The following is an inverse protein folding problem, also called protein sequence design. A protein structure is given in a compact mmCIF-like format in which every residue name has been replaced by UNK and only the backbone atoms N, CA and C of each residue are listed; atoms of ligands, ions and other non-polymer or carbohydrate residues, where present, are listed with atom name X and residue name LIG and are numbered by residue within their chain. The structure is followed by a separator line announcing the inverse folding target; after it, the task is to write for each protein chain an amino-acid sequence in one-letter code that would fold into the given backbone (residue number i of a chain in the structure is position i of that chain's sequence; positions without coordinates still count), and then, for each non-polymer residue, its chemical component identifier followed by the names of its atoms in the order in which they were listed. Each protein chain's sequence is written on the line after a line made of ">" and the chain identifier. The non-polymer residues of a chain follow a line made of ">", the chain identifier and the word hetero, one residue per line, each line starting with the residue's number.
data_IF_007942423565
#
_entry.id   IF_007942423565
#
_cell.length_a   1.000
_cell.length_b   1.000
_cell.length_c   1.000
_cell.angle_alpha   90.00
_cell.angle_beta   90.00
_cell.angle_gamma   90.00
#
_symmetry.space_group_name_H-M   'P 1'
#
loop_
_entity.id
_entity.type
_entity.pdbx_description
1 polymer ?
#
# COMPACT_ATOMS: atom_id res chain seq x y z
N UNK A 1 12.61 -16.13 -3.19
CA UNK A 1 13.20 -15.43 -4.06
C UNK A 1 11.88 -14.43 -4.87
N UNK A 2 11.07 -15.12 -5.44
CA UNK A 2 10.43 -14.33 -6.37
C UNK A 2 10.02 -12.96 -5.65
N UNK A 3 8.92 -13.38 -4.58
CA UNK A 3 8.25 -12.48 -3.82
C UNK A 3 9.09 -11.67 -3.07
N UNK A 4 10.31 -11.96 -2.73
CA UNK A 4 11.08 -11.17 -2.10
C UNK A 4 11.70 -10.23 -2.83
N UNK A 5 11.86 -10.20 -4.26
CA UNK A 5 12.67 -9.68 -4.77
C UNK A 5 11.91 -9.01 -6.37
N UNK A 6 10.53 -8.71 -5.73
CA UNK A 6 9.35 -7.84 -6.36
C UNK A 6 9.79 -6.14 -5.91
N UNK A 7 9.77 -5.64 -6.74
CA UNK A 7 9.46 -4.24 -6.39
C UNK A 7 8.56 -3.63 -5.79
N UNK A 8 7.67 -3.96 -5.59
CA UNK A 8 6.51 -3.59 -4.49
C UNK A 8 6.23 -4.08 -3.39
N UNK A 9 6.75 -5.55 -3.12
CA UNK A 9 7.30 -5.89 -2.02
C UNK A 9 8.43 -5.15 -1.36
N UNK A 10 9.41 -5.34 -1.92
CA UNK A 10 10.69 -4.36 -1.46
C UNK A 10 10.13 -2.44 -0.89
N UNK A 11 9.41 -2.02 -1.61
CA UNK A 11 9.19 -0.53 -1.06
C UNK A 11 8.19 -0.79 -0.06
N UNK A 12 7.47 -1.32 -0.14
CA UNK A 12 6.04 -1.32 0.77
C UNK A 12 6.76 -2.32 1.94
N UNK A 13 7.74 -3.37 2.13
CA UNK A 13 8.50 -3.70 3.02
C UNK A 13 9.15 -2.85 4.41
N UNK A 14 9.50 -1.52 3.72
CA UNK A 14 10.29 -0.56 4.20
C UNK A 14 9.27 0.91 4.66
N UNK A 15 8.25 0.82 4.13
CA UNK A 15 7.13 2.07 3.76
C UNK A 15 6.51 1.59 5.62
N UNK A 16 5.89 2.44 6.56
CA UNK A 16 5.67 2.28 7.64
C UNK A 16 3.82 2.07 7.42
N UNK A 17 3.35 1.00 6.41
CA UNK A 17 2.35 0.90 6.40
C UNK A 17 1.69 -0.46 6.66
N UNK A 18 0.48 -0.51 7.20
CA UNK A 18 -0.18 -1.96 7.78
C UNK A 18 -0.05 -3.21 6.63
N UNK A 19 -0.40 -2.64 5.46
CA UNK A 19 -0.27 -3.69 4.47
C UNK A 19 0.33 -4.78 4.09
N UNK A 20 2.29 -4.45 4.53
CA UNK A 20 2.65 -5.75 4.70
C UNK A 20 2.39 -6.64 5.59
N UNK A 21 1.55 -6.21 7.05
CA UNK A 21 1.68 -7.04 7.91
C UNK A 21 0.70 -7.90 7.78
N UNK A 22 -0.46 -7.40 6.78
CA UNK A 22 -1.76 -7.93 6.32
C UNK A 22 -0.99 -8.86 5.81
N UNK A 23 -0.69 -8.69 4.29
CA UNK A 23 0.18 -9.59 3.83
C UNK A 23 0.81 -10.98 4.29
N UNK A 24 1.62 -10.70 5.14
CA UNK A 24 2.04 -11.56 5.88
C UNK A 24 1.29 -12.87 6.48
N UNK A 25 0.25 -12.19 7.11
CA UNK A 25 -0.67 -13.13 8.19
C UNK A 25 -1.79 -13.57 7.06
N UNK A 26 -2.15 -13.15 6.15
CA UNK A 26 -2.96 -13.53 4.95
C UNK A 26 -2.56 -15.05 3.99
N UNK A 27 -1.00 -14.91 3.82
CA UNK A 27 -0.43 -15.38 3.58
C UNK A 27 -0.08 -16.95 4.08
N UNK A 28 0.05 -16.69 5.78
CA UNK A 28 0.05 -17.72 6.48
C UNK A 28 -1.44 -18.51 6.96
N UNK A 29 -2.54 -17.50 6.41
CA UNK A 29 -3.89 -17.95 6.37
C UNK A 29 -4.46 -19.00 5.56
N UNK A 30 -3.98 -18.28 4.09
CA UNK A 30 -4.59 -19.19 3.04
C UNK A 30 -3.68 -20.35 2.88
N UNK A 31 -2.06 -20.19 3.17
CA UNK A 31 -1.62 -21.60 3.33
C UNK A 31 -1.40 -22.52 4.01
N UNK A 32 -2.25 -22.08 5.44
CA UNK A 32 -2.14 -22.82 6.10
C UNK A 32 -3.83 -23.85 6.16
N UNK A 33 -4.91 -22.77 5.64
CA UNK A 33 -6.19 -23.82 5.13
C UNK A 33 -5.67 -24.72 3.68
N UNK A 34 -4.66 -24.33 2.35
CA UNK A 34 -4.50 -25.13 1.71
C UNK A 34 -3.88 -26.39 2.28
N UNK A 35 -3.06 -26.41 3.47
CA UNK A 35 -2.43 -27.44 4.30
C UNK A 35 -3.54 -28.10 4.99
N UNK A 36 -4.40 -27.61 5.55
CA UNK A 36 -5.27 -27.86 6.35
C UNK A 36 -4.82 -27.80 8.13
N UNK A 37 -4.22 -26.91 8.52
CA UNK A 37 -3.22 -26.77 9.62
C UNK A 37 -4.42 -25.14 10.17
N UNK A 38 -5.21 -26.13 10.59
CA UNK A 38 -6.33 -25.04 11.16
C UNK A 38 -6.02 -23.84 12.31
N UNK A 39 -5.44 -24.52 13.27
CA UNK A 39 -4.74 -23.55 14.40
C UNK A 39 -4.10 -22.44 13.92
N UNK A 40 -2.86 -22.34 12.70
CA UNK A 40 -2.63 -21.26 12.52
C UNK A 40 -3.21 -20.53 11.64
N UNK A 41 -4.01 -21.61 10.78
CA UNK A 41 -4.46 -20.20 9.66
C UNK A 41 -5.56 -19.36 10.37
N UNK A 42 -6.50 -19.82 11.40
CA UNK A 42 -7.58 -18.95 12.80
C UNK A 42 -6.73 -18.26 13.19
N UNK A 43 -5.42 -18.50 14.05
CA UNK A 43 -4.40 -17.35 14.63
C UNK A 43 -4.27 -15.92 13.24
N UNK A 44 -3.71 -16.61 12.52
CA UNK A 44 -3.67 -15.33 11.20
C UNK A 44 -4.36 -14.83 10.55
N UNK A 45 -5.79 -15.17 10.60
CA UNK A 45 -6.97 -14.48 10.39
C UNK A 45 -7.31 -13.53 11.53
N UNK A 46 -6.98 -13.85 12.96
CA UNK A 46 -7.66 -13.14 13.92
C UNK A 46 -5.99 -11.15 13.89
N UNK A 47 -4.95 -11.88 13.49
CA UNK A 47 -3.88 -10.73 13.46
C UNK A 47 -4.09 -10.21 11.89
N UNK A 48 -4.85 -10.56 11.10
CA UNK A 48 -4.85 -10.07 9.73
C UNK A 48 -6.18 -9.04 10.04
N UNK A 49 -7.08 -9.49 10.86
CA UNK A 49 -8.29 -8.43 11.22
C UNK A 49 -7.57 -7.25 12.03
N UNK A 50 -6.79 -7.96 12.96
CA UNK A 50 -6.22 -6.68 13.54
C UNK A 50 -5.47 -5.53 13.00
N UNK A 51 -4.76 -6.30 11.61
CA UNK A 51 -3.79 -5.19 10.88
C UNK A 51 -5.10 -4.30 10.01
N UNK A 52 -6.09 -4.81 9.43
CA UNK A 52 -6.96 -4.05 8.58
C UNK A 52 -8.44 -4.22 8.22
N UNK A 53 -9.12 -4.70 9.82
CA UNK A 53 -10.22 -4.99 9.89
C UNK A 53 -11.04 -6.13 9.14
N UNK A 54 -12.07 -6.51 8.51
CA UNK A 54 -13.02 -7.28 8.48
C UNK A 54 -12.32 -8.35 7.60
N UNK A 55 -11.33 -7.44 6.13
CA UNK A 55 -10.51 -7.95 5.27
C UNK A 55 -9.61 -9.22 5.83
N UNK A 56 -9.25 -9.25 7.38
CA UNK A 56 -8.48 -10.50 7.62
C UNK A 56 -9.49 -11.85 7.97
N UNK A 57 -10.51 -11.75 8.03
CA UNK A 57 -11.44 -12.85 8.14
C UNK A 57 -12.27 -12.90 6.10
N UNK A 58 -12.47 -12.02 6.02
CA UNK A 58 -13.11 -11.71 4.44
C UNK A 58 -12.26 -12.53 3.61
N UNK A 59 -11.49 -12.10 2.96
CA UNK A 59 -10.32 -12.39 1.88
C UNK A 59 -10.27 -14.36 2.68
N UNK A 60 -9.54 -14.45 3.31
CA UNK A 60 -9.47 -16.50 3.57
C UNK A 60 -11.00 -16.74 3.21
N UNK A 61 -11.84 -16.28 3.88
CA UNK A 61 -13.22 -17.03 3.46
C UNK A 61 -13.62 -17.24 2.13
N UNK A 62 -13.65 -15.52 1.43
CA UNK A 62 -14.10 -15.90 0.21
C UNK A 62 -13.11 -16.63 -0.85
N UNK A 63 -11.71 -16.53 -0.61
CA UNK A 63 -10.96 -17.43 -1.63
C UNK A 63 -10.83 -18.75 -1.08
N UNK A 64 -10.96 -18.97 0.12
CA UNK A 64 -11.48 -20.71 0.51
C UNK A 64 -12.71 -20.93 -0.89
N UNK A 65 -13.84 -20.12 -0.01
CA UNK A 65 -15.49 -20.72 -0.77
C UNK A 65 -15.42 -20.80 -2.19
N UNK A 66 -14.65 -19.71 -2.86
CA UNK A 66 -14.49 -19.40 -4.19
C UNK A 66 -13.76 -20.58 -5.29
N UNK A 67 -12.52 -20.99 -4.38
CA UNK A 67 -12.04 -22.00 -4.69
C UNK A 67 -12.42 -23.62 -4.13
N UNK A 68 -13.25 -23.57 -3.02
CA UNK A 68 -14.32 -25.20 -3.07
C UNK A 68 -15.81 -25.26 -4.05
N UNK A 69 -15.95 -24.10 -4.72
CA UNK A 69 -17.03 -23.98 -5.77
C UNK A 69 -16.30 -23.81 -6.94
N UNK A 70 -15.36 -23.96 -7.60
CA UNK A 70 -14.59 -23.80 -8.60
C UNK A 70 -14.75 -25.68 -8.77
N UNK A 71 -13.57 -26.07 -7.26
CA UNK A 71 -13.60 -27.83 -7.48
C UNK A 71 -14.58 -28.39 -7.45
N UNK A 72 -15.70 -27.83 -6.99
CA UNK A 72 -16.80 -28.47 -6.60
C UNK A 72 -16.93 -29.38 -5.58
N UNK A 73 -16.36 -28.83 -4.80
CA UNK A 73 -15.68 -29.53 -3.11
C UNK A 73 -16.65 -28.68 -2.22
N UNK A 74 -18.02 -27.64 -2.62
CA UNK A 74 -18.62 -26.65 -1.97
C UNK A 74 -19.68 -27.65 -1.33
N UNK A 75 -19.35 -28.17 0.10
CA UNK A 75 -20.22 -29.31 0.67
C UNK A 75 -20.46 -29.20 1.88
N UNK A 76 -21.43 -29.58 3.02
CA UNK A 76 -21.69 -29.18 4.35
C UNK A 76 -20.63 -29.76 4.52
N UNK A 77 -20.22 -31.04 4.66
CA UNK A 77 -19.14 -31.93 5.27
C UNK A 77 -17.55 -31.70 5.03
N UNK A 78 -17.41 -30.55 3.65
CA UNK A 78 -15.94 -29.79 3.70
C UNK A 78 -15.70 -28.81 4.42
N UNK A 79 -16.90 -28.03 4.64
CA UNK A 79 -17.30 -26.62 5.11
C UNK A 79 -17.02 -26.87 6.56
N UNK A 80 -17.80 -28.02 7.64
CA UNK A 80 -17.69 -28.82 8.53
C UNK A 80 -16.13 -29.01 8.97
N UNK A 81 -15.03 -29.64 7.83
CA UNK A 81 -13.84 -29.89 7.47
C UNK A 81 -12.96 -28.85 8.23
N UNK A 82 -13.45 -27.57 7.44
CA UNK A 82 -12.90 -26.37 7.98
C UNK A 82 -12.48 -26.25 9.49
N UNK A 83 -13.23 -26.70 10.52
CA UNK A 83 -13.51 -26.66 11.82
C UNK A 83 -13.97 -24.89 12.22
N UNK A 84 -14.73 -24.52 11.71
CA UNK A 84 -14.89 -23.03 11.78
C UNK A 84 -15.55 -22.48 12.84
N UNK A 85 -16.65 -23.81 13.60
CA UNK A 85 -16.71 -23.79 14.74
C UNK A 85 -15.86 -22.96 16.11
N UNK A 86 -14.87 -23.49 15.85
CA UNK A 86 -13.65 -23.62 17.13
C UNK A 86 -13.11 -22.33 16.66
N UNK A 87 -12.51 -22.27 15.29
CA UNK A 87 -11.69 -21.82 14.19
C UNK A 87 -12.03 -19.74 14.78
N UNK A 88 -13.16 -19.49 14.27
CA UNK A 88 -13.39 -18.46 14.20
C UNK A 88 -13.74 -17.68 16.17
N UNK A 89 -14.34 -18.31 16.94
CA UNK A 89 -13.69 -18.34 18.39
C UNK A 89 -12.42 -17.93 18.45
N UNK A 90 -11.25 -18.84 18.30
CA UNK A 90 -9.95 -18.30 17.94
C UNK A 90 -9.41 -17.03 18.23
N UNK A 91 -9.89 -16.72 16.65
CA UNK A 91 -9.12 -16.34 15.79
C UNK A 91 -9.77 -14.56 16.57
N UNK A 92 -11.40 -14.48 16.54
CA UNK A 92 -12.12 -13.57 17.63
C UNK A 92 -10.93 -12.90 19.14
N UNK A 93 -10.82 -14.22 19.45
CA UNK A 93 -10.30 -13.98 20.98
C UNK A 93 -9.09 -13.52 20.85
N UNK A 94 -7.60 -13.50 19.76
CA UNK A 94 -6.98 -12.72 19.12
C UNK A 94 -7.03 -11.24 18.66
N UNK A 95 -8.49 -11.22 18.28
CA UNK A 95 -8.43 -9.87 17.46
C UNK A 95 -9.51 -8.99 18.30
N UNK A 96 -10.64 -9.28 18.99
CA UNK A 96 -11.87 -8.72 19.90
C UNK A 96 -11.17 -7.80 21.01
N UNK A 97 -9.96 -8.04 21.87
CA UNK A 97 -9.66 -8.14 22.87
C UNK A 97 -9.26 -6.09 22.23
N UNK A 98 -8.76 -6.04 21.83
CA UNK A 98 -7.91 -4.55 21.42
C UNK A 98 -9.40 -3.38 20.62
N UNK A 99 -10.21 -4.25 19.81
CA UNK A 99 -11.52 -3.74 19.64
C UNK A 99 -12.67 -3.25 20.65
N UNK A 100 -13.08 -4.14 21.58
CA UNK A 100 -13.50 -4.12 22.82
C UNK A 100 -12.80 -3.03 23.49
N UNK A 101 -11.34 -3.03 24.15
CA UNK A 101 -10.88 -1.75 24.71
C UNK A 101 -10.88 -0.97 24.19
N UNK A 102 -10.80 0.20 22.84
CA UNK A 102 -11.00 1.06 22.35
C UNK A 102 -12.22 1.19 22.27
N UNK A 103 -13.22 0.41 21.79
CA UNK A 103 -14.57 0.81 22.37
C UNK A 103 -14.84 1.44 23.06
N UNK A 104 -14.63 0.37 24.50
CA UNK A 104 -14.98 1.19 25.79
C UNK A 104 -14.13 2.73 26.40
N UNK A 105 -13.32 3.07 25.51
CA UNK A 105 -12.50 3.96 25.92
C UNK A 105 -12.97 5.16 25.32
N UNK A 106 -13.19 4.98 23.83
CA UNK A 106 -13.78 6.14 22.64
C UNK A 106 -14.80 5.90 22.26
N UNK A 107 -16.19 5.03 23.04
CA UNK A 107 -17.16 5.11 22.56
C UNK A 107 -17.78 4.45 21.50
N UNK A 108 -18.77 4.83 21.01
CA UNK A 108 -19.50 4.33 20.07
C UNK A 108 -18.52 5.24 18.61
N UNK A 109 -18.02 6.54 18.86
CA UNK A 109 -17.43 7.02 17.49
C UNK A 109 -16.16 5.80 17.07
N UNK A 110 -15.42 5.84 17.96
CA UNK A 110 -14.58 4.44 17.10
C UNK A 110 -14.68 3.70 16.65
N UNK A 111 -16.28 2.88 16.63
CA UNK A 111 -16.54 1.68 16.11
C UNK A 111 -17.59 2.32 14.48
N UNK A 112 -17.60 3.42 14.26
CA UNK A 112 -18.20 4.59 13.49
C UNK A 112 -16.90 4.70 12.92
N UNK A 113 -16.68 5.32 13.05
CA UNK A 113 -15.23 5.52 12.27
C UNK A 113 -14.42 4.76 11.36
N UNK A 114 -13.84 3.20 12.35
CA UNK A 114 -13.34 2.34 12.09
C UNK A 114 -13.82 1.35 11.19
N UNK A 115 -15.23 1.19 11.36
CA UNK A 115 -15.84 0.05 10.71
C UNK A 115 -16.44 0.35 9.55
N UNK A 116 -17.49 2.24 9.92
CA UNK A 116 -18.23 2.55 8.62
C UNK A 116 -17.47 3.52 7.96
N UNK A 117 -16.40 4.15 8.14
CA UNK A 117 -15.71 5.00 7.46
C UNK A 117 -14.29 4.85 7.07
N UNK A 118 -13.45 4.00 7.75
CA UNK A 118 -12.41 3.52 7.25
C UNK A 118 -12.45 2.02 6.08
N UNK A 119 -13.74 1.67 6.51
CA UNK A 119 -13.63 0.13 5.79
C UNK A 119 -14.98 0.02 5.09
N UNK A 120 -16.41 0.44 5.26
CA UNK A 120 -17.17 0.54 4.42
C UNK A 120 -17.42 1.85 3.50
N UNK A 121 -17.36 2.98 4.03
CA UNK A 121 -17.34 3.99 3.04
C UNK A 121 -16.24 4.53 2.12
N UNK A 122 -15.08 3.81 2.26
CA UNK A 122 -14.09 3.71 1.60
C UNK A 122 -14.02 2.86 0.10
N UNK A 123 -14.72 1.94 0.32
CA UNK A 123 -15.16 0.93 -0.46
C UNK A 123 -15.96 0.84 -1.43
N UNK A 124 -17.20 1.79 -0.84
CA UNK A 124 -18.36 2.49 -1.77
C UNK A 124 -18.63 3.82 -1.76
N UNK A 125 -17.69 4.69 -2.07
CA UNK A 125 -17.31 6.30 -1.82
C UNK A 125 -16.08 6.60 -2.04
N UNK A 126 -15.46 7.35 -3.25
CA UNK A 126 -14.46 7.68 -3.64
C UNK A 126 -13.56 8.63 -2.71
N UNK A 127 -12.86 8.31 -1.87
CA UNK A 127 -12.14 9.33 -1.02
C UNK A 127 -11.74 10.53 -1.98
N UNK A 128 -11.09 10.30 -3.32
CA UNK A 128 -10.69 11.50 -4.18
C UNK A 128 -11.37 11.34 -5.28
N UNK A 129 -12.47 12.15 -5.73
CA UNK A 129 -13.27 12.15 -6.61
C UNK A 129 -12.54 12.23 -8.23
N UNK A 130 -12.63 11.71 -8.96
CA UNK A 130 -12.02 11.84 -10.39
C UNK A 130 -10.74 10.49 -10.46
N UNK A 131 -10.40 9.94 -9.42
CA UNK A 131 -8.81 9.50 -9.70
C UNK A 131 -8.61 7.53 -9.70
N UNK A 132 -10.43 7.28 -10.04
CA UNK A 132 -10.54 5.76 -10.02
C UNK A 132 -9.87 5.52 -10.88
N UNK A 133 -8.83 4.51 -12.22
CA UNK A 133 -8.44 4.01 -12.99
C UNK A 133 -8.84 2.58 -12.93
N UNK A 134 -9.31 2.28 -13.97
CA UNK A 134 -9.21 0.44 -14.16
C UNK A 134 -7.86 -0.12 -14.39
N UNK A 135 -7.37 1.35 -15.15
CA UNK A 135 -6.10 0.61 -15.50
C UNK A 135 -4.61 0.81 -14.48
N UNK A 136 -5.21 1.34 -13.30
CA UNK A 136 -4.01 1.76 -12.36
C UNK A 136 -3.25 0.49 -11.93
N UNK A 137 -4.23 -0.67 -11.58
CA UNK A 137 -3.68 -2.36 -10.94
C UNK A 137 -2.77 -2.73 -11.92
N UNK A 138 -3.22 -2.52 -13.16
CA UNK A 138 -2.23 -3.68 -14.14
C UNK A 138 -1.17 -2.77 -14.41
N UNK A 139 -0.59 -1.02 -13.71
CA UNK A 139 0.57 -0.25 -14.10
C UNK A 139 1.35 -0.64 -13.16
N UNK A 140 0.46 -0.93 -11.67
CA UNK A 140 0.80 -1.02 -10.68
C UNK A 140 1.44 -2.41 -10.31
N UNK A 141 1.07 -3.63 -11.13
CA UNK A 141 1.25 -4.71 -11.28
C UNK A 141 2.39 -5.43 -12.10
N UNK A 142 2.99 -4.43 -13.46
CA UNK A 142 3.65 -4.36 -14.23
C UNK A 142 5.07 -4.07 -13.61
N UNK A 143 4.83 -2.69 -12.78
CA UNK A 143 5.89 -2.15 -12.48
C UNK A 143 6.25 -3.19 -11.29
N UNK A 144 5.25 -3.03 -10.35
CA UNK A 144 5.68 -3.86 -9.07
C UNK A 144 6.37 -5.18 -8.67
N UNK A 145 6.03 -5.82 -10.06
CA UNK A 145 5.82 -7.42 -10.19
C UNK A 145 7.47 -7.55 -10.88
N UNK A 146 8.43 -6.45 -11.35
CA UNK A 146 9.20 -6.53 -11.95
C UNK A 146 10.21 -6.91 -10.56
N UNK A 147 11.57 -7.56 -11.11
CA UNK A 147 11.84 -7.87 -12.94
C UNK A 147 11.05 -9.30 -13.10
N UNK A 148 10.01 -9.95 -12.25
CA UNK A 148 9.29 -11.14 -12.77
C UNK A 148 7.74 -10.79 -13.87
N UNK A 149 7.89 -9.50 -14.29
CA UNK A 149 6.41 -9.28 -15.16
C UNK A 149 6.39 -10.10 -15.84
N UNK A 150 7.50 -10.24 -16.80
CA UNK A 150 7.05 -10.90 -17.94
C UNK A 150 6.86 -12.67 -17.83
N UNK A 151 6.94 -13.17 -16.38
CA UNK A 151 6.12 -14.11 -16.00
C UNK A 151 4.85 -14.21 -16.63
N UNK A 152 4.33 -13.49 -15.94
CA UNK A 152 2.42 -13.55 -16.10
C UNK A 152 1.95 -13.64 -17.21
N UNK A 153 2.10 -12.97 -18.74
CA UNK A 153 1.19 -13.75 -19.98
C UNK A 153 1.97 -15.46 -19.78
N UNK A 154 3.01 -15.64 -19.55
CA UNK A 154 3.56 -17.23 -19.43
C UNK A 154 2.20 -18.02 -18.29
N UNK A 155 2.24 -17.29 -17.51
CA UNK A 155 1.72 -17.98 -16.29
C UNK A 155 0.11 -18.19 -16.80
N UNK A 156 -0.56 -17.09 -17.48
CA UNK A 156 -2.13 -17.31 -17.58
C UNK A 156 -1.97 -18.10 -18.93
N UNK A 157 -1.39 -18.21 -20.04
CA UNK A 157 -0.98 -19.60 -21.13
C UNK A 157 -0.80 -20.76 -20.41
N UNK A 158 -0.44 -21.02 -19.19
CA UNK A 158 -0.41 -22.71 -18.77
C UNK A 158 -1.85 -22.82 -17.92
N UNK A 159 -2.52 -21.48 -17.69
CA UNK A 159 -3.46 -21.97 -16.59
C UNK A 159 -4.55 -23.18 -17.14
N UNK A 160 -5.17 -23.31 -18.70
CA UNK A 160 -5.87 -24.53 -19.00
C UNK A 160 -5.74 -25.72 -18.31
N UNK A 161 -4.27 -26.02 -18.42
CA UNK A 161 -3.47 -27.59 -17.79
C UNK A 161 -3.21 -27.08 -16.37
N UNK A 162 -3.02 -25.99 -15.81
CA UNK A 162 -2.26 -25.94 -14.01
C UNK A 162 -3.45 -26.03 -13.17
N UNK A 163 -4.63 -25.68 -13.85
CA UNK A 163 -6.21 -25.33 -13.10
C UNK A 163 -6.17 -26.84 -12.61
N UNK A 164 -6.04 -27.80 -13.85
CA UNK A 164 -6.07 -29.54 -13.06
C UNK A 164 -5.38 -29.51 -11.76
N UNK A 165 -4.32 -29.11 -11.49
CA UNK A 165 -4.06 -29.46 -9.67
C UNK A 165 -4.37 -28.17 -8.86
N UNK A 166 -5.19 -28.45 -7.80
CA UNK A 166 -6.16 -28.28 -7.25
C UNK A 166 -4.94 -27.15 -6.36
N UNK A 167 -4.00 -27.05 -6.16
CA UNK A 167 -2.89 -26.32 -5.22
C UNK A 167 -2.55 -25.08 -6.30
N UNK A 168 -2.41 -25.39 -7.86
CA UNK A 168 -1.87 -24.10 -8.75
C UNK A 168 -3.87 -23.37 -8.88
N UNK A 169 -4.25 -23.81 -8.73
CA UNK A 169 -5.55 -23.62 -9.15
C UNK A 169 -5.72 -22.75 -7.75
N UNK A 170 -5.49 -22.98 -6.78
CA UNK A 170 -5.73 -22.64 -5.80
C UNK A 170 -4.91 -20.73 -5.77
N UNK A 171 -3.97 -20.43 -6.20
CA UNK A 171 -3.33 -19.59 -6.29
C UNK A 171 -3.52 -18.76 -7.36
N UNK A 172 -3.93 -19.39 -8.41
CA UNK A 172 -4.69 -18.68 -9.06
C UNK A 172 -6.18 -17.90 -8.58
N UNK A 173 -7.05 -18.37 -7.78
CA UNK A 173 -7.72 -17.53 -7.49
C UNK A 173 -7.99 -16.67 -6.37
N UNK A 174 -6.74 -17.17 -5.48
CA UNK A 174 -6.11 -16.56 -5.13
C UNK A 174 -5.32 -15.19 -5.43
N UNK A 175 -4.83 -15.14 -6.54
CA UNK A 175 -3.82 -13.92 -7.62
C UNK A 175 -5.40 -13.10 -8.36
N UNK A 176 -6.81 -13.78 -8.96
CA UNK A 176 -7.43 -13.70 -9.64
C UNK A 176 -7.99 -12.22 -8.83
N UNK A 177 -8.78 -13.05 -7.63
CA UNK A 177 -9.55 -12.21 -6.50
C UNK A 177 -8.95 -10.94 -6.01
N UNK A 178 -7.84 -11.20 -5.45
CA UNK A 178 -7.44 -9.93 -4.94
C UNK A 178 -7.42 -8.52 -5.68
N UNK A 179 -7.05 -8.79 -7.42
CA UNK A 179 -6.88 -8.22 -8.56
C UNK A 179 -8.22 -7.64 -8.71
N UNK A 180 -8.89 -8.22 -9.11
CA UNK A 180 -10.58 -8.26 -9.29
C UNK A 180 -10.79 -7.38 -7.96
N UNK A 181 -10.74 -7.48 -7.04
CA UNK A 181 -11.79 -7.17 -5.86
C UNK A 181 -11.13 -5.61 -5.94
N UNK A 182 -9.60 -5.50 -5.55
CA UNK A 182 -9.63 -4.20 -5.45
C UNK A 182 -10.01 -3.09 -6.71
N UNK A 183 -10.07 -3.80 -7.91
CA UNK A 183 -9.87 -3.37 -9.18
C UNK A 183 -11.21 -2.54 -9.48
N UNK A 184 -12.12 -2.85 -8.44
CA UNK A 184 -13.85 -2.62 -8.60
C UNK A 184 -13.65 -1.40 -7.33
N UNK A 185 -12.74 -1.45 -6.45
CA UNK A 185 -12.95 -0.31 -4.92
C UNK A 185 -12.66 1.02 -5.47
N UNK A 186 -13.59 2.04 -4.90
CA UNK A 186 -14.04 3.05 -5.34
C UNK A 186 -13.05 3.92 -4.57
N UNK A 187 -11.89 3.52 -4.15
CA UNK A 187 -10.90 3.81 -3.58
C UNK A 187 -9.54 2.86 -3.54
N UNK A 188 -8.68 3.32 -4.84
CA UNK A 188 -7.60 2.70 -4.81
C UNK A 188 -6.27 3.21 -4.56
N UNK A 189 -5.26 2.31 -4.24
CA UNK A 189 -3.92 2.77 -3.17
C UNK A 189 -2.74 1.64 -4.10
N UNK A 190 -1.74 1.56 -4.35
CA UNK A 190 -0.66 0.84 -5.06
C UNK A 190 -0.80 -0.67 -4.02
N UNK A 191 -0.84 -0.14 -2.81
CA UNK A 191 -0.39 -1.12 -2.09
C UNK A 191 -1.91 -2.33 -1.58
N UNK A 192 -2.90 -1.91 -2.20
CA UNK A 192 -4.41 -2.49 -2.30
C UNK A 192 -3.91 -4.23 -3.02
N UNK A 193 -3.45 -4.18 -3.88
CA UNK A 193 -2.76 -5.55 -4.34
C UNK A 193 -1.86 -6.00 -4.31
N UNK A 194 -1.29 -5.68 -3.11
CA UNK A 194 0.36 -6.57 -2.42
C UNK A 194 0.20 -7.93 -2.18
N UNK A 195 -1.52 -8.33 -1.58
CA UNK A 195 -1.91 -9.37 -0.79
C UNK A 195 -2.04 -10.82 -2.43
N UNK A 196 -1.99 -10.24 -3.78
CA UNK A 196 -1.60 -11.32 -4.78
C UNK A 196 -0.47 -11.30 -5.12
N UNK A 197 0.82 -10.72 -4.63
CA UNK A 197 2.19 -11.06 -4.72
C UNK A 197 2.77 -12.32 -4.42
N UNK A 198 2.46 -13.25 -2.98
CA UNK A 198 2.72 -14.07 -2.78
C UNK A 198 2.32 -15.47 -3.47
N UNK A 199 0.99 -15.77 -3.87
CA UNK A 199 0.55 -16.65 -4.53
C UNK A 199 0.69 -16.56 -6.47
N UNK A 200 0.80 -14.99 -6.76
CA UNK A 200 1.77 -14.58 -7.93
C UNK A 200 3.16 -15.59 -8.21
N UNK A 201 3.64 -14.90 -7.34
CA UNK A 201 4.97 -15.54 -7.01
C UNK A 201 5.41 -16.94 -7.12
N UNK A 202 4.44 -17.87 -6.35
CA UNK A 202 4.73 -18.99 -6.49
C UNK A 202 4.01 -20.09 -7.72
N UNK A 203 3.31 -18.99 -8.73
CA UNK A 203 2.92 -19.62 -9.85
C UNK A 203 3.75 -19.15 -10.74
N UNK A 204 4.74 -17.99 -10.47
CA UNK A 204 5.90 -17.33 -11.07
C UNK A 204 7.13 -18.41 -10.95
N UNK A 205 7.44 -19.11 -9.93
CA UNK A 205 8.41 -20.41 -9.49
C UNK A 205 7.89 -21.30 -10.56
N UNK A 206 6.91 -21.68 -10.19
CA UNK A 206 6.18 -22.91 -11.01
C UNK A 206 6.64 -22.71 -12.50
N UNK A 207 6.55 -21.69 -13.42
CA UNK A 207 6.38 -21.03 -14.51
C UNK A 207 8.15 -21.01 -14.87
N UNK A 208 9.20 -20.84 -13.60
CA UNK A 208 10.60 -20.44 -13.59
C UNK A 208 10.99 -22.32 -13.87
N UNK A 209 10.49 -22.98 -13.01
CA UNK A 209 11.03 -24.30 -13.07
C UNK A 209 10.80 -25.43 -14.76
N UNK A 210 9.32 -25.03 -14.87
CA UNK A 210 8.94 -25.55 -15.53
C UNK A 210 9.61 -25.00 -17.71
N UNK A 211 10.16 -23.72 -17.49
CA UNK A 211 10.88 -23.10 -18.57
C UNK A 211 12.51 -24.14 -18.40
N UNK A 212 13.15 -24.42 -16.86
CA UNK A 212 14.04 -25.48 -16.93
C UNK A 212 13.82 -26.21 -17.61
N UNK A 213 12.91 -27.07 -16.81
CA UNK A 213 12.65 -28.63 -17.35
C UNK A 213 12.45 -29.18 -18.91
N UNK A 214 11.81 -28.10 -19.66
CA UNK A 214 11.33 -28.12 -20.75
C UNK A 214 12.53 -27.68 -21.43
N UNK A 215 13.57 -26.49 -21.35
CA UNK A 215 14.29 -26.05 -22.00
C UNK A 215 13.62 -25.03 -23.26
N UNK A 216 12.92 -24.56 -22.53
CA UNK A 216 12.06 -23.88 -23.63
C UNK A 216 12.43 -22.24 -23.42
N UNK A 217 13.17 -21.75 -24.17
CA UNK A 217 13.09 -20.31 -24.09
C UNK A 217 12.25 -19.25 -24.12
N UNK A 218 10.95 -18.65 -23.76
CA UNK A 218 10.32 -17.88 -23.70
C UNK A 218 10.38 -16.59 -24.62
N UNK A 219 10.09 -16.40 -25.59
CA UNK A 219 10.60 -14.87 -26.35
C UNK A 219 9.68 -13.91 -25.68
N UNK A 220 8.71 -14.11 -25.43
CA UNK A 220 7.43 -13.70 -24.22
C UNK A 220 8.28 -12.96 -23.53
N UNK A 221 8.62 -13.87 -22.66
CA UNK A 221 9.45 -13.33 -21.22
C UNK A 221 10.53 -12.49 -21.83
N UNK A 222 11.60 -13.14 -22.27
CA UNK A 222 12.56 -12.14 -22.91
C UNK A 222 12.63 -10.70 -23.28
N UNK A 223 11.20 -10.73 -23.83
CA UNK A 223 11.25 -9.43 -24.00
C UNK A 223 10.76 -8.41 -23.68
N UNK A 224 9.40 -8.81 -23.29
CA UNK A 224 8.71 -8.27 -21.79
C UNK A 224 9.59 -7.76 -20.56
N UNK A 225 10.81 -8.74 -20.53
CA UNK A 225 11.75 -8.63 -19.10
C UNK A 225 12.55 -7.56 -19.53
N UNK A 226 13.03 -7.51 -21.39
CA UNK A 226 13.91 -6.69 -21.59
C UNK A 226 13.39 -5.16 -21.55
N UNK A 227 12.28 -5.01 -22.03
CA UNK A 227 11.25 -4.05 -21.66
C UNK A 227 11.22 -2.92 -20.96
N UNK A 228 10.74 -3.96 -19.55
CA UNK A 228 10.51 -3.54 -17.71
C UNK A 228 11.70 -3.06 -17.63
N UNK A 229 12.72 -3.74 -18.03
CA UNK A 229 14.36 -2.95 -17.68
C UNK A 229 14.91 -1.86 -18.01
N UNK A 230 14.58 -2.09 -19.86
CA UNK A 230 14.54 -0.29 -19.91
C UNK A 230 13.47 0.60 -19.43
N UNK A 231 12.21 0.51 -18.77
CA UNK A 231 11.36 1.49 -18.29
C UNK A 231 12.02 1.55 -16.77
N UNK A 232 12.13 0.75 -16.29
CA UNK A 232 12.78 0.80 -14.82
C UNK A 232 14.17 1.52 -14.84
N UNK A 233 15.21 1.42 -16.05
CA UNK A 233 16.42 2.09 -15.73
C UNK A 233 16.31 4.30 -16.57
N UNK A 234 15.03 3.93 -16.95
CA UNK A 234 15.02 4.84 -18.00
C UNK A 234 14.69 5.90 -16.81
N UNK A 235 13.30 5.61 -16.35
CA UNK A 235 12.41 5.79 -14.94
C UNK A 235 13.54 6.42 -13.73
N UNK A 236 14.54 5.92 -13.56
CA UNK A 236 15.71 5.85 -12.46
C UNK A 236 16.27 7.12 -13.38
N UNK A 237 16.93 7.23 -14.30
CA UNK A 237 17.80 8.36 -15.08
C UNK A 237 16.72 9.56 -15.10
N UNK A 238 15.62 9.34 -15.38
CA UNK A 238 14.78 10.90 -15.07
C UNK A 238 14.29 11.37 -14.24
N UNK A 239 14.23 10.60 -12.79
CA UNK A 239 13.70 10.67 -11.48
C UNK A 239 13.94 12.58 -11.18
N UNK A 240 13.39 12.89 -10.78
CA UNK A 240 13.77 14.34 -9.76
C UNK A 240 14.75 13.88 -8.53
N UNK A 241 16.10 14.06 -8.76
CA UNK A 241 16.63 14.12 -7.47
C UNK A 241 16.69 15.22 -6.98
N UNK A 242 16.73 15.44 -5.39
CA UNK A 242 17.71 16.78 -4.71
C UNK A 242 18.95 17.44 -5.12
N UNK A 243 18.98 18.75 -5.15
CA UNK A 243 20.11 19.28 -5.94
C UNK A 243 21.36 18.47 -5.11
N UNK A 244 21.47 18.44 -3.65
CA UNK A 244 22.65 17.94 -3.45
C UNK A 244 23.27 16.26 -3.67
N UNK A 245 22.12 15.51 -3.97
CA UNK A 245 22.32 14.41 -4.52
C UNK A 245 23.04 14.04 -6.13
N UNK A 246 24.37 13.68 -5.83
CA UNK A 246 25.20 13.51 -7.26
C UNK A 246 24.16 13.43 -8.43
N UNK A 247 23.53 13.69 -9.70
CA UNK A 247 23.37 13.56 -11.10
C UNK A 247 24.23 11.72 -11.06
N UNK A 248 25.57 11.82 -11.55
CA UNK A 248 26.10 10.46 -11.75
C UNK A 248 25.80 9.62 -10.80
N UNK A 249 25.70 9.75 -9.68
CA UNK A 249 25.07 8.52 -9.09
C UNK A 249 23.88 7.44 -9.39
N UNK A 250 22.96 8.48 -9.80
CA UNK A 250 21.57 8.15 -10.71
C UNK A 250 22.07 7.51 -11.95
N UNK A 251 22.44 8.37 -12.72
CA UNK A 251 22.93 7.54 -14.09
C UNK A 251 23.58 6.32 -14.04
N UNK A 252 24.58 6.01 -12.80
CA UNK A 252 25.27 5.19 -12.53
C UNK A 252 24.41 3.83 -12.16
N UNK A 253 24.04 4.51 -11.58
CA UNK A 253 22.57 3.22 -10.94
C UNK A 253 22.00 2.80 -12.06
N UNK A 254 21.51 3.77 -12.77
CA UNK A 254 20.51 3.10 -14.29
C UNK A 254 21.32 2.36 -15.18
N UNK A 255 22.35 2.79 -15.46
CA UNK A 255 23.45 2.20 -16.20
C UNK A 255 23.56 0.76 -16.09
N UNK A 256 23.88 0.97 -14.75
CA UNK A 256 24.21 -0.79 -14.08
C UNK A 256 22.83 -1.80 -13.73
N UNK A 257 22.11 -1.01 -13.26
CA UNK A 257 20.61 -1.79 -13.33
C UNK A 257 20.13 -2.17 -15.30
N UNK A 258 20.48 -1.40 -16.32
CA UNK A 258 20.23 -1.89 -17.56
C UNK A 258 21.09 -2.65 -18.08
N UNK A 259 22.61 -2.75 -17.52
CA UNK A 259 23.61 -3.87 -17.98
C UNK A 259 23.06 -5.04 -17.21
N UNK A 260 22.54 -5.33 -16.20
CA UNK A 260 22.44 -6.43 -15.14
C UNK A 260 21.14 -7.29 -15.81
N UNK A 261 19.84 -6.74 -16.62
CA UNK A 261 18.75 -6.56 -17.06
C UNK A 261 18.99 -7.63 -18.82
N UNK A 262 20.50 -6.63 -19.26
CA UNK A 262 20.97 -7.41 -20.32
C UNK A 262 21.61 -8.90 -20.47
N UNK A 263 22.24 -8.76 -19.44
CA UNK A 263 23.20 -9.81 -18.90
C UNK A 263 22.14 -10.57 -18.23
N UNK A 264 20.97 -10.45 -18.05
CA UNK A 264 20.10 -11.19 -17.39
C UNK A 264 19.78 -11.90 -18.45
N UNK A 265 19.19 -11.42 -19.38
CA UNK A 265 18.35 -11.87 -20.84
C UNK A 265 19.37 -12.52 -21.53
N UNK A 266 20.90 -12.24 -21.36
CA UNK A 266 21.99 -13.40 -22.30
C UNK A 266 21.75 -14.70 -21.71
N UNK A 267 21.75 -14.56 -20.17
CA UNK A 267 21.77 -15.83 -19.20
C UNK A 267 20.63 -17.02 -19.88
N UNK A 268 19.40 -16.09 -19.86
CA UNK A 268 18.12 -16.77 -20.15
C UNK A 268 18.13 -16.98 -21.22
N UNK A 269 18.46 -16.59 -22.47
CA UNK A 269 18.39 -17.06 -24.01
C UNK A 269 19.59 -18.19 -24.42
N UNK A 270 20.08 -18.59 -23.03
CA UNK A 270 21.44 -19.33 -22.91
C UNK A 270 20.96 -20.74 -22.25
N UNK A 271 20.30 -20.73 -21.32
CA UNK A 271 19.28 -21.58 -20.65
C UNK A 271 20.06 -22.06 -19.30
N UNK A 272 21.41 -20.89 -19.12
CA UNK A 272 21.83 -20.60 -17.74
C UNK A 272 20.66 -20.34 -16.94
N UNK A 273 19.87 -20.71 -16.39
CA UNK A 273 18.62 -20.20 -15.22
C UNK A 273 19.41 -19.57 -14.27
N UNK A 274 20.44 -20.26 -13.11
CA UNK A 274 21.08 -20.06 -12.15
C UNK A 274 21.72 -18.82 -12.05
N UNK A 275 22.26 -18.36 -13.36
CA UNK A 275 23.36 -16.90 -13.40
C UNK A 275 21.97 -15.56 -13.73
N UNK A 276 20.85 -16.06 -14.86
CA UNK A 276 20.00 -15.51 -14.87
C UNK A 276 18.92 -14.93 -13.19
N UNK A 277 19.07 -15.70 -12.61
CA UNK A 277 18.55 -15.47 -10.91
C UNK A 277 19.19 -14.84 -10.45
N UNK A 278 20.73 -15.09 -10.35
CA UNK A 278 21.59 -14.09 -9.78
C UNK A 278 21.76 -12.52 -10.16
N UNK A 279 21.72 -12.77 -11.68
CA UNK A 279 21.67 -11.13 -11.89
C UNK A 279 19.94 -10.48 -11.65
N UNK A 280 19.07 -11.33 -11.84
CA UNK A 280 17.96 -10.62 -11.01
C UNK A 280 17.91 -10.08 -9.32
N UNK A 281 18.57 -11.16 -8.52
CA UNK A 281 19.21 -10.15 -7.46
C UNK A 281 20.12 -9.26 -7.33
N UNK A 282 21.07 -9.19 -8.29
CA UNK A 282 21.83 -7.91 -8.85
C UNK A 282 21.18 -6.80 -8.94
N UNK A 283 20.05 -6.67 -10.22
CA UNK A 283 19.48 -6.06 -10.38
C UNK A 283 18.49 -5.13 -9.34
N UNK A 284 17.59 -6.00 -8.18
CA UNK A 284 17.40 -5.75 -7.18
C UNK A 284 17.92 -4.81 -6.11
N UNK A 285 18.99 -5.32 -5.91
CA UNK A 285 20.06 -4.96 -4.88
C UNK A 285 20.68 -3.09 -5.63
N UNK A 286 20.81 -3.65 -6.67
CA UNK A 286 21.09 -2.29 -7.69
C UNK A 286 19.52 -1.24 -7.19
N UNK A 287 18.75 -1.56 -7.51
CA UNK A 287 17.34 -0.68 -7.14
C UNK A 287 17.32 0.02 -5.61
N UNK A 288 17.26 -1.26 -4.69
CA UNK A 288 17.54 -0.69 -3.70
C UNK A 288 18.34 0.10 -2.83
N UNK A 289 19.96 -0.22 -3.56
CA UNK A 289 20.86 0.83 -3.09
C UNK A 289 20.38 2.36 -3.87
N UNK A 290 20.15 2.58 -5.31
CA UNK A 290 19.44 3.89 -5.79
C UNK A 290 18.86 4.58 -4.63
N UNK A 291 17.27 3.26 -4.26
CA UNK A 291 16.39 4.54 -3.67
C UNK A 291 16.88 4.46 -2.55
N UNK A 292 17.86 4.06 -1.42
CA UNK A 292 19.15 4.38 -0.37
C UNK A 292 19.46 5.25 -0.40
N UNK A 293 20.43 5.78 -1.70
CA UNK A 293 21.60 6.33 -1.42
C UNK A 293 21.11 7.76 -2.26
N UNK A 294 20.31 7.53 -3.28
CA UNK A 294 20.39 8.49 -4.57
C UNK A 294 18.79 9.10 -3.74
N UNK A 295 17.83 8.30 -4.14
CA UNK A 295 16.53 9.05 -3.63
C UNK A 295 16.05 8.99 -2.01
N UNK A 296 16.73 8.71 -1.26
CA UNK A 296 16.79 8.47 0.51
C UNK A 296 16.12 9.88 0.74
N UNK A 297 17.40 10.55 0.78
CA UNK A 297 16.79 11.62 1.24
C UNK A 297 15.80 12.64 0.32
N UNK A 298 15.89 12.31 -0.83
CA UNK A 298 14.53 13.21 -1.31
C UNK A 298 13.14 13.06 -1.33
N UNK A 299 12.82 11.34 -1.20
CA UNK A 299 11.86 10.89 -0.29
C UNK A 299 11.64 11.05 0.65
N UNK A 300 12.52 11.32 1.50
CA UNK A 300 12.48 11.28 3.30
C UNK A 300 12.29 12.88 3.19
N UNK A 301 12.89 14.11 2.41
CA UNK A 301 12.53 15.43 2.74
C UNK A 301 10.89 15.95 2.14
N UNK A 302 10.35 14.83 1.04
CA UNK A 302 9.14 15.16 0.92
C UNK A 302 7.92 14.01 1.69
N UNK A 303 8.51 12.95 2.50
CA UNK A 303 7.43 12.14 2.71
C UNK A 303 7.82 12.37 4.08
N UNK A 304 8.63 12.68 4.92
CA UNK A 304 8.70 13.25 6.64
C UNK A 304 8.47 14.87 6.45
N UNK A 305 8.16 15.34 7.71
CA UNK A 305 7.90 16.33 7.78
C UNK A 305 8.44 16.91 9.41
N UNK A 306 10.01 15.93 9.01
CA UNK A 306 10.62 16.20 10.59
C UNK A 306 11.02 17.36 10.82
N UNK A 307 11.59 17.93 9.71
CA UNK A 307 12.36 19.45 9.47
C UNK A 307 11.57 20.55 10.11
N UNK A 308 10.30 20.46 9.24
CA UNK A 308 9.33 21.23 10.28
C UNK A 308 8.76 20.95 11.61
N UNK A 309 8.38 20.04 12.01
CA UNK A 309 8.54 19.92 13.42
C UNK A 309 9.22 20.01 14.40
N UNK A 310 10.61 19.27 14.02
CA UNK A 310 11.40 20.26 14.69
C UNK A 310 11.93 21.49 15.25
N UNK A 311 11.88 22.10 14.18
CA UNK A 311 11.21 23.66 13.65
C UNK A 311 10.24 24.47 14.37
N UNK A 312 9.00 23.85 14.72
CA UNK A 312 7.10 23.93 15.03
C UNK A 312 7.76 23.57 16.75
N UNK A 313 8.46 23.12 17.04
CA UNK A 313 9.04 22.68 18.53
C UNK A 313 9.54 23.98 18.89
N UNK A 314 10.70 24.38 18.08
CA UNK A 314 10.99 25.67 18.68
C UNK A 314 10.82 26.66 18.76
N UNK A 315 9.60 27.10 17.97
CA UNK A 315 9.26 27.87 17.61
C UNK A 315 7.79 28.18 18.52
N UNK A 316 7.14 27.39 18.89
CA UNK A 316 5.98 26.97 19.58
C UNK A 316 6.05 27.63 21.06
N UNK A 317 5.15 28.30 21.42
CA UNK A 317 4.91 28.57 22.96
C UNK A 317 4.53 27.25 23.41
N UNK A 318 4.65 26.49 24.55
CA UNK A 318 4.25 25.43 25.34
C UNK A 318 2.69 25.11 25.77
N UNK A 319 1.78 26.42 25.70
CA UNK A 319 0.44 26.62 26.11
C UNK A 319 -0.45 27.48 25.13
N UNK A 320 -0.15 27.34 23.62
CA UNK A 320 -1.09 28.09 22.74
C UNK A 320 -1.83 26.87 21.92
N UNK A 321 -2.76 27.76 21.32
CA UNK A 321 -3.61 26.40 20.29
C UNK A 321 -2.58 26.38 18.81
N UNK A 322 -2.76 25.36 18.14
CA UNK A 322 -1.83 25.06 17.59
C UNK A 322 -2.90 24.59 16.16
N UNK A 323 -3.05 24.59 15.18
CA UNK A 323 -3.83 24.20 14.08
C UNK A 323 -2.86 23.61 13.34
N UNK A 324 -3.05 22.33 13.28
CA UNK A 324 -2.08 21.66 12.01
C UNK A 324 -2.95 20.98 11.09
N UNK A 325 -2.61 21.21 10.18
CA UNK A 325 -2.52 20.53 8.44
C UNK A 325 -2.59 18.95 8.28
N UNK A 326 -3.56 18.31 8.01
CA UNK A 326 -3.65 16.67 8.28
C UNK A 326 -2.28 15.94 7.67
N UNK A 327 -1.67 17.01 6.62
CA UNK A 327 -0.68 16.10 6.38
C UNK A 327 0.43 16.22 7.48
N UNK A 328 0.82 17.22 8.20
CA UNK A 328 1.62 17.42 8.92
C UNK A 328 1.98 16.66 10.19
N UNK A 329 0.64 16.16 10.63
CA UNK A 329 0.01 16.50 11.45
C UNK A 329 0.69 14.61 12.53
N UNK A 330 1.02 13.97 11.88
CA UNK A 330 1.26 12.42 11.80
C UNK A 330 2.99 12.41 12.32
N UNK A 331 4.11 13.51 11.66
CA UNK A 331 5.32 14.00 11.69
C UNK A 331 5.62 15.10 13.01
N UNK A 332 4.35 16.11 12.91
CA UNK A 332 4.11 16.72 14.11
C UNK A 332 4.58 16.21 15.44
N UNK A 333 3.26 15.55 15.68
CA UNK A 333 3.13 14.49 17.05
C UNK A 333 4.56 13.57 17.29
N UNK A 334 5.18 13.31 16.22
CA UNK A 334 6.36 11.97 16.45
C UNK A 334 7.82 12.49 16.74
N UNK A 335 7.68 13.85 16.06
CA UNK A 335 9.07 14.58 15.84
C UNK A 335 9.29 15.71 16.51
N UNK A 336 7.89 16.51 17.16
CA UNK A 336 7.72 17.04 17.51
C UNK A 336 7.39 17.03 19.20
N UNK A 337 6.57 16.40 19.42
CA UNK A 337 5.52 16.21 20.36
C UNK A 337 4.76 17.16 20.69
N UNK A 338 4.06 17.56 19.40
CA UNK A 338 2.94 18.71 19.47
C UNK A 338 1.63 18.33 18.94
N UNK A 339 0.53 18.10 20.11
CA UNK A 339 -0.90 17.32 19.48
C UNK A 339 -1.48 18.62 19.29
N UNK A 340 -1.47 19.43 18.14
CA UNK A 340 -2.71 20.41 17.93
C UNK A 340 -4.01 19.84 17.34
N UNK A 341 -4.59 20.71 17.63
CA UNK A 341 -6.04 20.69 16.62
C UNK A 341 -5.74 20.38 15.09
N UNK A 342 -6.81 20.02 14.39
CA UNK A 342 -6.85 19.51 13.11
C UNK A 342 -7.56 21.08 12.41
N UNK A 343 -6.57 21.56 11.41
CA UNK A 343 -7.09 22.71 10.63
C UNK A 343 -7.90 22.57 9.92
N UNK A 344 -9.31 23.38 10.20
CA UNK A 344 -10.49 23.22 9.60
C UNK A 344 -10.23 23.57 8.06
N UNK A 345 -10.90 22.82 7.30
CA UNK A 345 -11.09 22.71 5.76
C UNK A 345 -11.84 23.61 5.24
N UNK A 346 -11.16 24.85 4.66
CA UNK A 346 -11.34 26.07 4.37
C UNK A 346 -12.11 26.21 2.59
N UNK A 347 -11.84 25.00 1.84
CA UNK A 347 -11.60 24.44 0.15
C UNK A 347 -13.52 24.69 0.09
N UNK A 348 -13.44 25.67 -0.70
CA UNK A 348 -15.41 25.36 -1.14
C UNK A 348 -15.40 24.40 -2.21
N UNK A 349 -15.31 23.62 -2.91
CA UNK A 349 -14.89 22.50 -3.11
C UNK A 349 -15.30 21.14 -2.32
N UNK A 350 -14.77 21.47 -1.05
CA UNK A 350 -14.78 19.88 -0.06
C UNK A 350 -16.05 20.42 1.14
N UNK A 351 -16.36 21.86 1.14
CA UNK A 351 -17.22 22.00 1.70
C UNK A 351 -18.91 21.47 1.18
N UNK A 352 -18.94 21.38 -0.45
CA UNK A 352 -20.52 20.71 -0.55
C UNK A 352 -20.67 19.61 -0.45
N UNK A 353 -19.00 18.88 -0.36
CA UNK A 353 -18.57 17.40 -0.73
C UNK A 353 -19.10 16.98 1.11
N UNK A 354 -18.94 17.94 2.15
CA UNK A 354 -18.73 17.65 3.06
C UNK A 354 -20.48 17.48 3.90
N UNK A 355 -21.14 18.72 2.90
CA UNK A 355 -22.15 18.37 3.18
C UNK A 355 -23.53 17.52 3.02
N UNK A 356 -23.07 16.85 1.58
CA UNK A 356 -23.48 15.74 0.61
C UNK A 356 -23.29 14.44 1.24
N UNK A 357 -22.23 14.65 2.34
CA UNK A 357 -21.43 13.33 2.84
C UNK A 357 -22.44 13.47 4.42
N UNK A 358 -22.73 14.43 4.71
CA UNK A 358 -23.42 14.75 6.10
C UNK A 358 -24.82 14.02 6.19
N UNK A 359 -25.33 14.80 4.75
CA UNK A 359 -26.73 14.43 4.06
C UNK A 359 -26.74 12.92 3.79
N UNK A 360 -25.91 12.16 3.23
CA UNK A 360 -25.95 11.23 3.79
C UNK A 360 -25.38 10.23 4.98
N UNK A 361 -25.55 10.78 5.80
CA UNK A 361 -25.36 10.21 7.66
C UNK A 361 -24.08 9.69 7.80
N UNK A 362 -23.06 9.84 6.74
CA UNK A 362 -21.24 9.66 6.55
C UNK A 362 -20.78 11.05 7.67
N UNK A 363 -20.40 10.54 8.66
CA UNK A 363 -20.07 11.48 9.85
C UNK A 363 -18.77 12.08 9.61
N UNK A 364 -17.98 13.04 9.00
CA UNK A 364 -16.39 12.83 8.99
C UNK A 364 -16.38 13.21 10.31
N UNK A 365 -14.74 12.96 10.40
CA UNK A 365 -14.10 13.24 12.11
C UNK A 365 -13.81 15.06 12.04
N UNK A 366 -13.78 15.31 10.60
CA UNK A 366 -14.18 17.11 10.48
C UNK A 366 -14.79 17.51 10.63
N UNK A 367 -16.20 17.08 10.64
CA UNK A 367 -17.42 17.58 10.49
C UNK A 367 -17.54 18.62 11.89
N UNK A 368 -16.80 18.36 13.24
CA UNK A 368 -17.29 18.79 14.15
C UNK A 368 -16.71 19.72 14.86
N UNK A 369 -15.39 20.22 13.96
CA UNK A 369 -14.33 21.56 13.65
C UNK A 369 -15.39 22.39 13.80
N UNK A 370 -15.07 23.69 14.83
CA UNK A 370 -15.50 25.07 14.84
C UNK A 370 -14.82 25.55 13.66
N UNK A 371 -15.41 26.76 12.56
CA UNK A 371 -14.80 26.81 11.49
C UNK A 371 -13.71 28.12 11.43
N UNK A 372 -14.06 28.20 13.21
CA UNK A 372 -13.26 29.55 13.29
C UNK A 372 -12.00 29.25 13.82
N UNK A 373 -10.89 29.48 13.59
CA UNK A 373 -9.25 29.42 14.25
C UNK A 373 -9.60 30.26 15.21
N UNK A 374 -9.63 30.40 16.60
CA UNK A 374 -8.92 31.05 17.65
C UNK A 374 -8.07 32.55 17.58
N UNK A 375 -8.27 33.58 18.36
CA UNK A 375 -7.51 34.33 17.98
C UNK A 375 -6.36 34.15 18.89
N UNK A 376 -5.01 34.58 17.82
CA UNK A 376 -4.11 34.17 18.83
C UNK A 376 -3.01 33.21 18.48
N UNK A 377 -3.98 32.23 17.90
CA UNK A 377 -3.77 30.61 17.81
C UNK A 377 -2.52 30.63 16.16
N UNK A 378 -1.83 29.59 16.57
CA UNK A 378 -0.80 28.81 15.93
C UNK A 378 -1.51 28.35 14.50
N UNK A 379 -0.89 28.24 13.01
CA UNK A 379 -1.53 27.57 12.08
C UNK A 379 -0.52 26.53 11.38
N UNK A 380 -0.32 25.59 11.14
CA UNK A 380 0.87 25.04 10.74
C UNK A 380 -0.04 24.42 8.88
N UNK A 381 0.17 24.76 8.17
CA UNK A 381 -0.85 24.26 6.55
C UNK A 381 0.63 23.99 5.60
N UNK A 382 0.07 23.49 4.53
CA UNK A 382 1.07 23.22 3.06
C UNK A 382 0.23 24.78 2.26
N UNK A 383 1.74 25.16 1.72
CA UNK A 383 1.35 26.35 1.02
C UNK A 383 0.36 26.47 0.16
N UNK A 384 0.70 25.15 -0.82
CA UNK A 384 -0.78 24.72 -2.09
C UNK A 384 -2.17 24.82 -1.21
N UNK A 385 -2.68 24.34 -0.06
CA UNK A 385 -3.92 24.24 0.72
C UNK A 385 -4.14 25.93 1.23
N UNK A 386 -3.07 26.58 1.52
CA UNK A 386 -3.43 27.78 1.87
C UNK A 386 -3.54 28.70 0.82
N UNK A 387 -3.35 28.59 -0.37
CA UNK A 387 -3.37 29.62 -1.71
C UNK A 387 -4.81 29.43 -2.41
N UNK A 388 -5.34 28.23 -1.86
CA UNK A 388 -7.07 27.92 -2.08
C UNK A 388 -7.64 28.56 -1.64
N UNK A 389 -7.74 29.23 -0.07
CA UNK A 389 -8.12 29.43 1.25
C UNK A 389 -8.92 31.44 0.35
N UNK A 390 -10.18 31.12 0.93
CA UNK A 390 -10.70 32.15 0.47
C UNK A 390 -10.04 33.42 1.32
N UNK A 391 -10.49 34.90 0.62
CA UNK A 391 -9.16 35.90 0.62
C UNK A 391 -9.98 36.14 2.65
N UNK A 392 -11.11 36.12 2.82
CA UNK A 392 -11.65 36.52 4.07
C UNK A 392 -10.87 35.26 4.78
N UNK A 393 -10.61 34.28 5.19
CA UNK A 393 -9.93 33.41 6.10
C UNK A 393 -8.49 33.95 6.47
N UNK A 394 -7.74 34.30 5.02
CA UNK A 394 -6.40 34.82 5.35
C UNK A 394 -6.21 36.01 6.01
N UNK A 395 -7.58 36.88 6.07
CA UNK A 395 -7.49 37.94 6.73
C UNK A 395 -6.81 38.15 8.06
N UNK A 396 -5.90 38.76 8.62
CA UNK A 396 -5.41 38.85 10.13
C UNK A 396 -4.35 37.92 9.98
N UNK A 397 -3.85 37.34 9.12
CA UNK A 397 -3.26 35.79 9.01
C UNK A 397 -1.42 36.54 9.38
N UNK A 398 -0.76 36.49 9.72
CA UNK A 398 0.55 36.94 10.19
C UNK A 398 1.94 35.83 9.67
N UNK A 399 2.33 35.71 8.52
CA UNK A 399 3.43 34.69 8.82
C UNK A 399 4.72 35.09 9.58
N UNK A 400 4.86 33.90 10.09
CA UNK A 400 5.83 33.71 11.23
C UNK A 400 7.68 32.97 10.47
N UNK A 401 7.30 32.25 9.59
CA UNK A 401 8.14 31.13 8.75
C UNK A 401 7.55 30.64 7.71
N UNK A 402 8.10 30.21 6.92
CA UNK A 402 8.08 29.45 5.77
C UNK A 402 9.30 28.81 5.68
N UNK A 403 9.33 27.10 5.44
CA UNK A 403 10.19 25.92 5.22
C UNK A 403 9.40 25.25 4.17
N UNK A 404 9.92 25.12 3.43
CA UNK A 404 9.52 23.95 2.17
C UNK A 404 8.53 24.37 1.73
N UNK A 405 7.67 23.60 1.56
CA UNK A 405 6.37 23.72 1.21
C UNK A 405 5.38 24.32 2.62
N UNK A 406 5.62 24.60 3.65
CA UNK A 406 5.01 24.48 5.39
C UNK A 406 5.16 25.82 5.65
N UNK A 407 4.20 26.76 5.76
CA UNK A 407 3.69 27.84 6.22
C UNK A 407 2.99 27.83 7.70
N UNK A 408 4.21 28.31 8.46
CA UNK A 408 3.79 29.25 9.97
C UNK A 408 3.08 30.42 10.33
N UNK A 409 1.79 30.33 10.57
CA UNK A 409 1.01 31.52 10.70
C UNK A 409 0.34 31.73 11.78
N UNK A 410 0.53 32.77 12.39
CA UNK A 410 -0.42 33.50 13.38
C UNK A 410 -1.27 33.88 13.30
N UNK A 411 -2.41 33.49 14.09
CA UNK A 411 -3.77 34.81 13.76
C UNK A 411 -3.95 35.55 14.60
N UNK A 412 -3.96 37.16 13.90
CA UNK A 412 -3.63 38.20 15.14
C UNK A 412 -4.99 38.29 15.66
N UNK A 413 -4.91 39.45 16.83
CA UNK A 413 -6.11 39.11 17.98
C UNK A 413 -7.30 39.83 16.97
#
# INVERSE_FOLDING_TARGET
>A
FICATSLEIIVLARSAVTDTALVFALTVALISFLRKEYIPAYMACGFAFLTKGPIGFGFPALIVALWMMITKSFTLKNIMALKWYWGIPLACLISFPWFIYMTMHHGPVFMDTFFGYHNLARFSSPEHVGKNHLWLFFIVLAAGFYPWTGSIPGIFRHFPEWRKDRTLLFFYVWTVFIFIFFSFSSTQLFSYILPMFPPLSLLAGKYMVNLEETGHISKLFLYTHLFFSLITAGAIACAPIAPDAGKWSQWFVSAAMLAAGLIAAYFFKKGRFKDFLICQGFIVSCFVFSVWFTFGVTVTRLFTSESIALELKKNCPGNESVYIDAFYRPSVAFYGDIYGKILPKFDEENFEEAIKNREKGIILPTDSIDRDIEKGAYILVQEKVYNRWPKTQKAGLQLIWKKDTALFLRKES
#
